data_IF_320307356832
#
_entry.id   IF_320307356832
#
_cell.length_a   1.000
_cell.length_b   1.000
_cell.length_c   1.000
_cell.angle_alpha   90.00
_cell.angle_beta   90.00
_cell.angle_gamma   90.00
#
_symmetry.space_group_name_H-M   'P 1'
#
loop_
_entity.id
_entity.type
_entity.pdbx_description
1 polymer ?
#
# COMPACT_ATOMS: atom_id res chain seq x y z
N UNK A 1 42.47 -18.17 -14.82
CA UNK A 1 41.17 -19.35 -13.87
C UNK A 1 40.37 -17.78 -13.31
N UNK A 2 39.29 -17.94 -13.12
CA UNK A 2 37.80 -16.57 -12.93
C UNK A 2 38.34 -16.04 -12.25
N UNK A 3 36.96 -14.51 -13.15
CA UNK A 3 37.08 -13.31 -12.40
C UNK A 3 35.73 -13.66 -11.61
N UNK A 4 35.90 -13.36 -10.10
CA UNK A 4 34.29 -13.94 -9.06
C UNK A 4 33.88 -12.58 -9.50
N UNK A 5 32.44 -11.99 -9.74
CA UNK A 5 31.82 -11.09 -10.04
C UNK A 5 30.90 -11.58 -9.03
N UNK A 6 30.96 -10.98 -7.41
CA UNK A 6 29.83 -11.31 -6.54
C UNK A 6 29.46 -10.05 -6.30
N UNK A 7 27.90 -10.39 -7.45
CA UNK A 7 26.94 -9.63 -7.23
C UNK A 7 26.51 -9.46 -5.51
N UNK A 8 27.15 -8.71 -4.78
CA UNK A 8 26.41 -8.24 -3.55
C UNK A 8 24.53 -7.77 -3.50
N UNK A 9 23.95 -8.35 -4.25
CA UNK A 9 22.67 -8.72 -3.26
C UNK A 9 22.34 -7.02 -2.48
N UNK A 10 21.65 -6.14 -3.36
CA UNK A 10 21.07 -4.62 -2.07
C UNK A 10 20.12 -5.04 -1.08
N UNK A 11 20.32 -6.13 -0.48
CA UNK A 11 19.54 -5.92 0.43
C UNK A 11 19.21 -4.49 0.56
N UNK A 12 17.54 -4.22 0.38
CA UNK A 12 17.62 -2.78 0.99
C UNK A 12 17.64 -2.58 2.62
N UNK A 13 18.71 -1.91 2.50
CA UNK A 13 19.25 -1.10 3.48
C UNK A 13 18.22 -0.47 4.13
N UNK A 14 17.41 -0.78 5.39
CA UNK A 14 16.26 -0.15 5.47
C UNK A 14 16.99 1.20 6.46
N UNK A 15 17.19 2.05 5.48
CA UNK A 15 17.50 3.20 5.52
C UNK A 15 16.67 4.05 7.33
N UNK A 16 17.08 4.44 7.98
CA UNK A 16 16.35 4.62 9.63
C UNK A 16 15.57 5.31 8.79
N UNK A 17 14.11 4.89 8.68
CA UNK A 17 12.87 5.31 8.01
C UNK A 17 12.51 6.53 9.30
N UNK A 18 12.93 7.84 8.05
CA UNK A 18 12.89 9.61 8.71
C UNK A 18 11.35 9.53 9.28
N UNK A 19 11.26 9.38 10.53
CA UNK A 19 9.59 8.94 11.06
C UNK A 19 8.86 9.50 10.41
N UNK A 20 8.00 8.73 9.75
CA UNK A 20 6.99 9.52 8.59
C UNK A 20 6.15 10.19 9.23
N UNK A 21 5.48 11.37 9.28
CA UNK A 21 4.66 12.20 9.98
C UNK A 21 3.25 11.19 9.97
N UNK A 22 2.68 10.58 10.47
CA UNK A 22 1.53 10.09 10.28
C UNK A 22 0.45 11.81 9.57
N UNK A 23 -0.43 11.14 8.99
CA UNK A 23 -1.31 12.26 7.87
C UNK A 23 -2.42 11.82 8.11
N UNK A 24 -3.40 12.86 8.01
CA UNK A 24 -5.04 12.57 8.13
C UNK A 24 -5.31 12.35 6.87
N UNK A 25 -6.45 11.99 7.20
CA UNK A 25 -7.60 11.33 5.82
C UNK A 25 -7.41 12.00 5.02
N UNK A 26 -7.57 13.78 4.66
CA UNK A 26 -7.88 14.44 4.00
C UNK A 26 -6.85 14.44 2.71
N UNK A 27 -5.39 14.68 3.55
CA UNK A 27 -4.09 14.38 2.91
C UNK A 27 -3.59 13.25 2.15
N UNK A 28 -4.33 11.94 2.74
CA UNK A 28 -4.64 10.33 2.02
C UNK A 28 -4.99 10.64 0.83
N UNK A 29 -6.24 11.38 0.58
CA UNK A 29 -7.49 11.62 -0.09
C UNK A 29 -6.58 12.33 -1.70
N UNK A 30 -6.01 13.25 -1.25
CA UNK A 30 -5.35 13.60 -2.26
C UNK A 30 -4.00 13.00 -2.85
N UNK A 31 -3.76 12.41 -2.11
CA UNK A 31 -2.83 11.63 -2.72
C UNK A 31 -2.92 10.52 -3.22
N UNK A 32 -3.88 9.77 -3.14
CA UNK A 32 -4.81 8.72 -3.70
C UNK A 32 -5.56 9.39 -4.71
N UNK A 33 -5.99 10.59 -4.79
CA UNK A 33 -6.35 10.74 -5.74
C UNK A 33 -8.41 10.57 -5.59
N UNK A 34 -9.03 10.36 -4.73
CA UNK A 34 -9.94 9.43 -3.79
C UNK A 34 -10.88 10.72 -3.00
N UNK A 35 -12.03 10.66 -2.61
CA UNK A 35 -12.44 11.24 -1.85
C UNK A 35 -12.38 10.71 0.02
N UNK A 36 -12.72 11.82 0.39
CA UNK A 36 -11.96 11.43 1.96
C UNK A 36 -13.56 10.75 2.62
N UNK A 37 -14.29 10.61 2.06
CA UNK A 37 -15.42 9.63 3.16
C UNK A 37 -14.95 8.13 2.13
N UNK A 38 -14.50 7.84 1.29
CA UNK A 38 -14.58 6.74 0.55
C UNK A 38 -12.84 6.16 1.30
N UNK A 39 -11.89 6.77 1.32
CA UNK A 39 -10.84 6.48 2.32
C UNK A 39 -11.23 5.79 3.78
N UNK A 40 -11.90 7.11 4.63
CA UNK A 40 -12.40 6.75 5.68
C UNK A 40 -12.88 4.85 5.59
N UNK A 41 -13.92 4.71 4.97
CA UNK A 41 -14.87 3.55 4.47
C UNK A 41 -14.18 2.73 4.42
N UNK A 42 -12.97 2.36 3.66
CA UNK A 42 -11.78 1.57 3.14
C UNK A 42 -11.01 1.06 4.33
N UNK A 43 -10.63 1.94 4.77
CA UNK A 43 -9.80 2.19 6.33
C UNK A 43 -11.04 1.27 7.33
N UNK A 44 -12.17 1.89 7.31
CA UNK A 44 -13.05 1.17 8.23
C UNK A 44 -13.06 -0.58 8.04
N UNK A 45 -12.91 -0.73 6.79
CA UNK A 45 -13.51 -2.39 6.17
C UNK A 45 -11.73 -3.07 6.46
N UNK A 46 -10.54 -2.60 6.81
CA UNK A 46 -9.11 -2.98 6.64
C UNK A 46 -9.00 -2.91 4.89
N UNK A 47 -9.64 -2.49 3.70
CA UNK A 47 -8.93 -2.86 2.56
C UNK A 47 -7.86 -1.47 2.34
N UNK A 48 -7.80 -0.67 3.11
CA UNK A 48 -6.62 -0.19 3.10
C UNK A 48 -5.92 0.22 4.21
N UNK A 49 -4.40 0.40 4.45
CA UNK A 49 -3.82 0.43 5.93
C UNK A 49 -4.06 1.91 5.91
N UNK A 50 -4.80 2.13 7.38
CA UNK A 50 -4.98 3.09 8.62
C UNK A 50 -5.02 2.81 9.22
N UNK A 51 -4.66 3.48 10.61
CA UNK A 51 -4.77 3.82 11.84
C UNK A 51 -5.44 4.33 12.35
N UNK A 52 -7.24 3.57 12.95
CA UNK A 52 -7.41 4.02 13.99
C UNK A 52 -7.31 5.08 14.92
N UNK A 53 -7.21 6.29 15.90
CA UNK A 53 -6.58 6.78 16.53
C UNK A 53 -8.03 7.94 17.19
N UNK A 54 -7.73 7.36 18.54
CA UNK A 54 -9.16 8.02 19.81
C UNK A 54 -10.19 6.86 20.09
N UNK A 55 -10.49 7.37 21.31
CA UNK A 55 -11.68 6.15 22.37
C UNK A 55 -12.62 6.80 22.29
N UNK A 56 -13.84 6.00 21.39
CA UNK A 56 -15.28 6.33 21.20
C UNK A 56 -15.84 6.60 19.63
N UNK A 57 -16.68 7.55 20.00
CA UNK A 57 -17.84 7.30 18.73
C UNK A 57 -16.64 8.07 17.58
N UNK A 58 -16.05 9.07 17.51
CA UNK A 58 -15.41 9.95 16.66
C UNK A 58 -13.67 9.06 16.47
N UNK A 59 -13.64 8.27 15.87
CA UNK A 59 -12.09 7.45 15.32
C UNK A 59 -11.70 8.52 14.30
N UNK A 60 -10.98 9.33 14.52
CA UNK A 60 -9.70 10.02 13.51
C UNK A 60 -8.70 9.29 12.78
N UNK A 61 -8.62 8.70 11.59
CA UNK A 61 -7.76 7.86 11.28
C UNK A 61 -6.39 8.85 10.74
N UNK A 62 -5.50 8.16 10.94
CA UNK A 62 -3.95 8.50 10.39
C UNK A 62 -3.77 7.50 9.44
N UNK A 63 -2.79 7.74 8.30
CA UNK A 63 -2.11 7.00 7.05
C UNK A 63 -0.54 7.48 7.44
N UNK A 64 0.17 6.20 6.80
CA UNK A 64 1.61 6.62 6.06
C UNK A 64 1.70 7.12 5.02
N UNK A 65 2.23 7.43 4.50
CA UNK A 65 2.48 7.54 2.57
C UNK A 65 2.87 6.59 2.63
N UNK A 66 4.55 5.81 3.16
CA UNK A 66 4.89 4.87 2.27
C UNK A 66 3.75 3.39 2.36
N UNK A 67 2.88 3.18 3.31
CA UNK A 67 2.12 2.30 3.57
C UNK A 67 0.80 2.23 2.07
N UNK A 68 0.30 3.39 2.46
CA UNK A 68 -0.16 3.67 0.89
C UNK A 68 0.51 3.48 -0.64
N UNK A 69 1.85 4.01 -0.16
CA UNK A 69 2.82 3.77 -1.43
C UNK A 69 2.99 2.32 -2.05
N UNK A 70 3.16 1.33 -0.76
CA UNK A 70 3.94 0.01 -0.58
C UNK A 70 2.09 -1.07 -1.14
N UNK A 71 1.00 -0.25 -0.56
CA UNK A 71 -0.24 -1.14 -0.77
C UNK A 71 -0.66 -0.69 -2.25
N UNK A 72 -0.32 0.20 -2.76
CA UNK A 72 -0.72 0.78 -4.26
C UNK A 72 0.58 -0.44 -4.83
N UNK A 73 1.25 -0.51 -4.79
CA UNK A 73 2.28 -1.47 -5.68
C UNK A 73 1.63 -2.75 -5.26
N UNK A 74 1.10 -3.51 -4.19
CA UNK A 74 0.96 -4.51 -3.96
C UNK A 74 -0.37 -4.64 -5.14
N UNK A 75 -1.07 -3.89 -4.92
CA UNK A 75 -2.55 -3.42 -5.30
C UNK A 75 -2.32 -4.20 -7.29
N UNK A 76 -1.36 -3.04 -7.49
CA UNK A 76 -1.00 -3.77 -9.42
C UNK A 76 -0.49 -4.63 -9.29
N UNK A 77 0.60 -5.32 -8.83
CA UNK A 77 0.96 -6.90 -8.69
C UNK A 77 -0.42 -7.97 -8.62
N UNK A 78 -1.01 -7.41 -8.17
CA UNK A 78 -2.61 -8.33 -7.64
C UNK A 78 -3.48 -8.59 -9.02
N UNK A 79 -3.81 -7.38 -9.74
CA UNK A 79 -4.27 -7.08 -11.04
C UNK A 79 -3.67 -7.07 -12.14
N UNK A 80 -2.38 -7.14 -12.40
CA UNK A 80 -1.66 -7.87 -13.11
C UNK A 80 -1.97 -9.36 -13.30
N UNK A 81 -1.93 -9.86 -12.02
CA UNK A 81 -1.90 -11.29 -11.91
C UNK A 81 -3.25 -11.91 -12.14
N UNK A 82 -4.14 -10.69 -12.62
CA UNK A 82 -5.91 -11.06 -12.48
C UNK A 82 -6.24 -11.21 -13.68
N UNK A 83 -5.29 -10.18 -14.63
CA UNK A 83 -5.80 -10.55 -16.44
C UNK A 83 -4.82 -11.44 -17.12
N UNK A 84 -4.04 -12.30 -16.02
CA UNK A 84 -3.85 -13.05 -16.80
C UNK A 84 -4.29 -14.70 -16.27
N UNK A 85 -5.39 -15.03 -15.55
CA UNK A 85 -6.40 -16.05 -15.20
C UNK A 85 -7.86 -15.68 -15.61
N UNK A 86 -7.54 -14.33 -16.83
CA UNK A 86 -8.88 -14.32 -17.62
C UNK A 86 -8.65 -15.08 -18.83
N UNK A 87 -8.23 -16.33 -19.51
CA UNK A 87 -8.12 -17.04 -20.66
C UNK A 87 -8.38 -18.43 -20.44
N UNK A 88 -8.97 -19.17 -19.31
CA UNK A 88 -9.04 -20.86 -19.78
C UNK A 88 -10.19 -21.00 -19.89
N UNK A 89 -10.61 -21.55 -21.31
CA UNK A 89 -12.09 -21.76 -22.11
C UNK A 89 -11.99 -23.40 -21.26
N UNK A 90 -13.46 -23.30 -21.13
CA UNK A 90 -14.11 -24.89 -20.37
C UNK A 90 -15.13 -24.65 -21.65
N UNK A 91 -14.39 -25.43 -22.62
CA UNK A 91 -15.18 -26.04 -23.98
C UNK A 91 -15.71 -27.31 -22.64
N UNK A 92 -17.50 -27.66 -23.24
CA UNK A 92 -17.76 -29.01 -23.12
C UNK A 92 -19.08 -29.20 -24.49
#
# INVERSE_FOLDING_TARGET
MATHITTAIDAPRKVPQASERPVAAKVAAEFLQMHVRSITRLAGIGHIPGHPIGYGQRKKWLFYISELDEWLRCQVCSESSRRRQGKGGQVA
#
